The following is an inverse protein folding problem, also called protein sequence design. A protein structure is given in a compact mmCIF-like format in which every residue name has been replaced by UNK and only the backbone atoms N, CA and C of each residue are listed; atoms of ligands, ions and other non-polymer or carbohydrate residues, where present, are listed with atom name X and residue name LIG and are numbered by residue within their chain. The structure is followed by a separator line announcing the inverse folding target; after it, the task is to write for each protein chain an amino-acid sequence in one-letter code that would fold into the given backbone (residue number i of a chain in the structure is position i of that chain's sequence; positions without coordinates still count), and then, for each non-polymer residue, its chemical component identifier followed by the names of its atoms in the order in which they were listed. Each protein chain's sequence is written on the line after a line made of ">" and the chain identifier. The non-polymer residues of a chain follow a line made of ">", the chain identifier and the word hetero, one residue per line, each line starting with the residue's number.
data_IF_020030408662
#
_entry.id   IF_020030408662
#
_cell.length_a   1.000
_cell.length_b   1.000
_cell.length_c   1.000
_cell.angle_alpha   90.00
_cell.angle_beta   90.00
_cell.angle_gamma   90.00
#
_symmetry.space_group_name_H-M   'P 1'
#
loop_
_entity.id
_entity.type
_entity.pdbx_description
1 polymer ?
#
# COMPACT_ATOMS: atom_id res chain seq x y z
N UNK A 1 22.48 21.59 31.66
CA UNK A 1 21.51 20.85 31.44
C UNK A 1 20.06 20.83 30.81
N UNK A 2 20.84 22.08 29.82
CA UNK A 2 19.47 22.46 28.89
C UNK A 2 19.64 21.94 27.53
N UNK A 3 20.51 21.75 27.09
CA UNK A 3 21.53 20.78 25.90
C UNK A 3 21.23 19.72 25.49
N UNK A 4 21.07 18.83 26.45
CA UNK A 4 20.90 17.72 26.24
C UNK A 4 19.22 17.17 25.87
N UNK A 5 18.73 17.93 26.46
CA UNK A 5 17.10 17.45 26.15
C UNK A 5 16.29 18.13 24.45
N UNK A 6 16.67 18.95 24.29
CA UNK A 6 17.41 19.02 22.72
C UNK A 6 17.68 18.17 21.40
N UNK A 7 18.89 17.70 21.99
CA UNK A 7 19.46 16.76 21.07
C UNK A 7 18.35 15.86 21.39
N UNK A 8 17.81 15.25 22.26
CA UNK A 8 17.00 14.30 22.58
C UNK A 8 16.04 14.14 21.30
N UNK A 9 14.97 15.25 21.82
CA UNK A 9 13.98 15.82 20.89
C UNK A 9 14.17 15.88 19.48
N UNK A 10 15.27 16.36 18.79
CA UNK A 10 15.70 16.55 17.40
C UNK A 10 15.60 14.64 17.11
N UNK A 11 16.37 13.95 17.69
CA UNK A 11 16.82 12.68 17.01
C UNK A 11 15.38 11.51 16.85
N UNK A 12 14.63 12.31 18.35
CA UNK A 12 13.30 11.42 18.15
C UNK A 12 11.88 11.90 16.90
N UNK A 13 12.15 13.06 16.51
CA UNK A 13 11.72 13.91 15.36
C UNK A 13 12.15 13.27 14.07
N UNK A 14 13.33 13.04 14.10
CA UNK A 14 13.84 12.70 12.86
C UNK A 14 13.32 10.98 12.45
N UNK A 15 13.39 10.79 13.82
CA UNK A 15 12.79 8.82 13.87
C UNK A 15 11.71 8.54 12.76
N UNK A 16 11.02 9.43 13.91
CA UNK A 16 9.54 9.34 13.29
C UNK A 16 9.21 9.72 11.78
N UNK A 17 9.84 10.97 11.43
CA UNK A 17 9.93 11.23 9.83
C UNK A 17 10.47 10.19 8.72
N UNK A 18 11.22 9.66 9.56
CA UNK A 18 11.62 8.40 8.57
C UNK A 18 10.55 7.12 8.38
N UNK A 19 10.36 6.76 9.41
CA UNK A 19 8.81 5.74 9.72
C UNK A 19 7.87 5.99 8.91
N UNK A 20 7.55 7.24 9.01
CA UNK A 20 6.62 7.59 8.07
C UNK A 20 6.82 7.95 6.50
N UNK A 21 7.57 8.60 6.25
CA UNK A 21 7.90 8.03 5.17
C UNK A 21 8.22 6.76 4.38
N UNK A 22 8.28 5.72 5.03
CA UNK A 22 8.42 4.50 4.92
C UNK A 22 7.24 3.29 4.60
N UNK A 23 6.45 4.32 5.57
CA UNK A 23 4.66 3.69 5.77
C UNK A 23 4.09 4.06 4.34
N UNK A 24 4.41 5.51 3.57
CA UNK A 24 3.95 5.87 2.53
C UNK A 24 4.60 5.82 1.09
N UNK A 25 5.90 4.90 1.17
CA UNK A 25 6.54 4.87 0.02
C UNK A 25 6.19 3.43 -0.50
N UNK A 26 5.36 2.67 -0.46
CA UNK A 26 5.73 1.37 -1.55
C UNK A 26 5.23 1.70 -2.86
N UNK A 27 6.75 1.77 -3.24
CA UNK A 27 6.94 1.58 -4.85
C UNK A 27 5.55 1.00 -5.23
N UNK A 28 4.58 0.58 -5.98
CA UNK A 28 3.50 0.19 -6.28
C UNK A 28 4.59 -1.29 -7.43
N UNK A 29 5.13 -2.07 -6.33
CA UNK A 29 5.43 -3.45 -6.98
C UNK A 29 5.06 -4.25 -8.32
N UNK A 30 4.37 -3.83 -8.96
CA UNK A 30 4.34 -4.17 -10.45
C UNK A 30 4.29 -5.98 -10.50
N UNK A 31 5.03 -6.75 -10.23
CA UNK A 31 5.26 -7.94 -9.59
C UNK A 31 4.42 -8.62 -8.76
N UNK A 32 4.38 -7.83 -7.06
CA UNK A 32 3.60 -8.64 -6.38
C UNK A 32 1.90 -8.19 -6.66
N UNK A 33 2.00 -6.70 -7.20
CA UNK A 33 0.80 -7.13 -7.76
C UNK A 33 -0.17 -7.40 -8.75
N UNK A 34 0.78 -7.95 -9.84
CA UNK A 34 0.81 -8.85 -11.38
C UNK A 34 0.29 -10.09 -10.52
N UNK A 35 0.97 -10.79 -9.72
CA UNK A 35 1.03 -12.05 -9.25
C UNK A 35 -0.36 -12.17 -8.12
N UNK A 36 -0.21 -11.53 -6.98
CA UNK A 36 -1.59 -11.31 -6.47
C UNK A 36 -2.90 -11.48 -6.95
N UNK A 37 -3.14 -10.82 -8.30
CA UNK A 37 -3.94 -10.46 -9.05
C UNK A 37 -4.34 -11.76 -9.71
N UNK A 38 -3.26 -12.21 -10.10
CA UNK A 38 -3.31 -13.68 -11.21
C UNK A 38 -3.50 -14.66 -10.28
N UNK A 39 -2.76 -14.88 -9.26
CA UNK A 39 -3.27 -16.20 -8.34
C UNK A 39 -5.33 -16.19 -8.33
N UNK A 40 -5.97 -14.84 -8.11
CA UNK A 40 -7.70 -15.12 -8.36
C UNK A 40 -7.71 -14.57 -9.72
N UNK A 41 -6.86 -15.48 -10.76
CA UNK A 41 -7.50 -15.66 -12.08
C UNK A 41 -8.05 -13.44 -12.60
N UNK A 42 -7.50 -12.87 -11.88
CA UNK A 42 -6.99 -11.52 -12.75
C UNK A 42 -5.74 -10.95 -13.10
N UNK A 43 -5.91 -9.59 -14.17
CA UNK A 43 -4.69 -8.76 -14.18
C UNK A 43 -4.88 -7.85 -13.38
N UNK A 44 -3.11 -7.88 -12.73
CA UNK A 44 -3.05 -6.93 -11.64
C UNK A 44 -2.13 -6.05 -12.34
N UNK A 45 -2.37 -4.25 -12.31
CA UNK A 45 -1.43 -3.71 -13.11
C UNK A 45 -1.29 -2.30 -11.73
N UNK A 46 0.14 -1.78 -11.25
CA UNK A 46 -0.03 -0.43 -10.87
C UNK A 46 -0.40 0.69 -11.74
N UNK A 47 -1.12 1.80 -11.18
CA UNK A 47 -1.81 2.89 -11.78
C UNK A 47 -0.54 3.79 -11.35
N UNK A 48 0.21 5.21 -12.41
CA UNK A 48 0.35 6.48 -11.85
C UNK A 48 0.41 6.81 -10.27
N UNK A 49 -0.73 6.69 -9.49
CA UNK A 49 -0.67 6.73 -7.79
C UNK A 49 0.27 5.89 -7.51
N UNK A 50 0.68 4.72 -7.77
CA UNK A 50 1.63 3.45 -6.99
C UNK A 50 0.42 2.64 -6.34
N UNK A 51 -0.54 2.61 -7.32
CA UNK A 51 -1.98 2.15 -6.87
C UNK A 51 -2.12 0.55 -7.81
N UNK A 52 -1.77 -0.05 -6.82
CA UNK A 52 -2.42 -1.88 -7.28
C UNK A 52 -4.10 -1.91 -7.69
N UNK A 53 -4.05 -2.17 -9.01
CA UNK A 53 -5.63 -2.28 -9.47
C UNK A 53 -5.50 -3.69 -10.27
N UNK A 54 -6.65 -4.38 -9.80
CA UNK A 54 -6.67 -5.84 -10.97
C UNK A 54 -8.30 -5.48 -11.43
N UNK A 55 -7.73 -5.75 -12.83
CA UNK A 55 -8.85 -5.82 -13.87
C UNK A 55 -9.69 -6.84 -13.57
N UNK A 56 -11.05 -6.87 -14.34
CA UNK A 56 -12.03 -7.58 -14.73
C UNK A 56 -12.67 -8.02 -13.16
N UNK A 57 -13.04 -7.35 -12.18
CA UNK A 57 -13.22 -7.44 -10.89
C UNK A 57 -14.21 -8.23 -10.73
N UNK A 58 -13.29 -9.45 -9.88
CA UNK A 58 -14.27 -10.15 -8.62
C UNK A 58 -14.35 -10.03 -7.25
N UNK A 59 -15.11 -9.22 -6.83
CA UNK A 59 -15.53 -8.81 -5.61
C UNK A 59 -14.79 -9.96 -4.05
N UNK A 60 -14.54 -10.89 -4.46
CA UNK A 60 -14.35 -12.02 -3.74
C UNK A 60 -12.44 -12.02 -3.56
N UNK A 61 -12.02 -12.50 -5.04
CA UNK A 61 -10.66 -12.10 -5.43
C UNK A 61 -10.02 -10.56 -4.69
N UNK A 62 -10.83 -9.53 -5.32
CA UNK A 62 -10.11 -8.45 -4.83
C UNK A 62 -10.62 -8.08 -2.91
N UNK A 63 -11.40 -8.63 -2.41
CA UNK A 63 -11.37 -8.44 -0.84
C UNK A 63 -10.53 -8.93 -0.28
N UNK A 64 -9.71 -10.67 -0.86
CA UNK A 64 -8.87 -11.30 -0.49
C UNK A 64 -7.34 -10.38 -0.68
N UNK A 65 -7.17 -9.79 -2.21
CA UNK A 65 -5.79 -9.07 -2.22
C UNK A 65 -5.99 -7.82 -1.05
N UNK A 66 -6.67 -6.87 -0.70
CA UNK A 66 -6.54 -5.97 -0.58
C UNK A 66 -6.49 -6.31 1.26
N UNK A 67 -7.32 -7.48 1.69
CA UNK A 67 -6.95 -7.93 3.31
C UNK A 67 -5.78 -8.28 3.16
N UNK A 68 -4.89 -8.63 2.95
CA UNK A 68 -3.65 -9.09 2.78
C UNK A 68 -2.70 -8.16 3.13
N UNK A 69 -3.24 -6.65 2.35
CA UNK A 69 -2.71 -5.72 2.61
C UNK A 69 -3.00 -4.91 4.05
N UNK A 70 -3.75 -5.26 4.56
CA UNK A 70 -4.74 -4.72 5.89
C UNK A 70 -5.68 -3.78 5.68
N UNK A 71 -6.10 -4.32 3.75
CA UNK A 71 -6.97 -2.90 3.34
C UNK A 71 -8.72 -3.57 3.27
N UNK A 72 -9.37 -2.39 3.01
CA UNK A 72 -10.36 -2.72 2.36
C UNK A 72 -10.39 -2.92 0.85
N UNK A 73 -11.19 -3.55 0.14
CA UNK A 73 -11.12 -4.12 -1.01
C UNK A 73 -12.70 -3.68 -1.90
N UNK A 74 -12.78 -2.67 -3.00
CA UNK A 74 -14.02 -2.62 -3.43
C UNK A 74 -14.00 -2.52 -5.25
N UNK A 75 -14.75 -3.27 -5.61
CA UNK A 75 -15.06 -3.41 -6.71
C UNK A 75 -15.90 -2.11 -7.53
N UNK A 76 -15.07 -1.37 -8.38
CA UNK A 76 -15.54 -0.28 -9.49
C UNK A 76 -16.42 -1.07 -10.48
N UNK A 77 -16.68 -0.51 -11.48
CA UNK A 77 -17.17 -1.01 -12.75
C UNK A 77 -16.34 -1.90 -13.64
N UNK A 78 -15.02 -2.10 -13.30
CA UNK A 78 -13.95 -2.78 -13.65
C UNK A 78 -12.96 -3.44 -13.09
N UNK A 79 -12.78 -2.19 -11.90
CA UNK A 79 -11.55 -2.62 -10.88
C UNK A 79 -11.73 -2.41 -9.34
N UNK A 80 -10.49 -3.73 -9.00
CA UNK A 80 -10.50 -3.77 -8.02
C UNK A 80 -9.77 -2.51 -7.18
N UNK A 81 -9.87 -1.96 -6.20
CA UNK A 81 -9.54 -0.66 -5.43
C UNK A 81 -9.20 -1.49 -4.31
N UNK A 82 -7.86 -0.93 -3.25
CA UNK A 82 -7.35 -1.51 -1.79
C UNK A 82 -7.52 0.10 -1.32
N UNK A 83 -8.81 0.21 -0.40
CA UNK A 83 -9.23 1.41 0.50
C UNK A 83 -8.02 0.96 1.83
#
# INVERSE_FOLDING_TARGET
>A
MKTVAIVILCVIAVLVVVEYANAQQGLCDSSGCSDDCYEQGLHGQCDSDDICRCYNCIFRACKRVCMRQGRVGQCDENHCMCL
#
